data_IF_749281642767
#
_entry.id   IF_749281642767
#
_cell.length_a   1.000
_cell.length_b   1.000
_cell.length_c   1.000
_cell.angle_alpha   90.00
_cell.angle_beta   90.00
_cell.angle_gamma   90.00
#
_symmetry.space_group_name_H-M   'P 1'
#
loop_
_entity.id
_entity.type
_entity.pdbx_description
1 polymer ?
#
# COMPACT_ATOMS: atom_id res chain seq x y z
N UNK A 1 -17.98 -7.14 2.27
CA UNK A 1 -16.77 -7.13 1.79
C UNK A 1 -16.49 -7.00 0.47
N UNK A 2 -15.65 -6.24 -0.27
CA UNK A 2 -15.37 -6.60 -1.47
C UNK A 2 -13.55 -6.20 -1.21
N UNK A 3 -13.58 -7.48 -2.17
CA UNK A 3 -11.80 -7.80 -2.18
C UNK A 3 -11.34 -7.53 -3.69
N UNK A 4 -10.08 -6.94 -3.82
CA UNK A 4 -9.74 -7.06 -6.17
C UNK A 4 -8.38 -8.33 -5.58
N UNK A 5 -8.75 -9.34 -6.65
CA UNK A 5 -7.69 -9.90 -6.71
C UNK A 5 -6.03 -9.62 -6.34
N UNK A 6 -5.80 -8.76 -7.45
CA UNK A 6 -4.78 -8.26 -7.68
C UNK A 6 -4.11 -7.84 -6.33
N UNK A 7 -4.82 -7.47 -5.16
CA UNK A 7 -4.19 -7.13 -3.77
C UNK A 7 -3.66 -8.17 -3.11
N UNK A 8 -3.82 -9.47 -3.37
CA UNK A 8 -3.33 -10.74 -2.78
C UNK A 8 -2.56 -11.47 -3.91
N UNK A 9 -1.93 -10.71 -5.38
CA UNK A 9 -0.87 -11.44 -6.09
C UNK A 9 -1.87 -12.27 -7.29
N UNK A 10 -3.28 -11.93 -6.85
CA UNK A 10 -4.36 -13.07 -8.11
C UNK A 10 -4.14 -12.08 -9.63
N UNK A 11 -4.42 -12.76 -10.87
CA UNK A 11 -4.53 -11.84 -12.18
C UNK A 11 -5.55 -10.71 -11.98
N UNK A 12 -4.86 -9.65 -12.78
CA UNK A 12 -6.03 -8.52 -12.76
C UNK A 12 -7.21 -8.79 -13.05
N UNK A 13 -8.73 -8.28 -13.03
CA UNK A 13 -9.73 -8.02 -13.54
C UNK A 13 -11.11 -9.39 -12.77
N UNK A 14 -10.34 -9.82 -12.02
CA UNK A 14 -11.13 -10.64 -10.98
C UNK A 14 -11.01 -10.00 -9.39
N UNK A 15 -12.15 -10.15 -8.43
CA UNK A 15 -12.73 -10.07 -7.28
C UNK A 15 -13.21 -10.87 -6.56
N UNK A 16 -14.09 -10.49 -5.51
CA UNK A 16 -14.95 -11.25 -5.23
C UNK A 16 -15.77 -10.05 -3.85
N UNK A 17 -17.07 -10.38 -3.93
CA UNK A 17 -18.00 -9.79 -2.96
C UNK A 17 -18.18 -10.94 -1.81
N UNK A 18 -18.20 -10.56 -0.51
CA UNK A 18 -18.98 -11.60 0.58
C UNK A 18 -19.78 -10.99 1.27
N UNK A 19 -20.73 -11.61 1.18
CA UNK A 19 -21.84 -10.48 1.99
C UNK A 19 -22.98 -11.57 2.91
N UNK A 20 -23.48 -11.10 3.92
CA UNK A 20 -24.33 -12.10 4.69
C UNK A 20 -25.45 -12.10 3.74
N UNK A 21 -26.31 -13.90 3.80
CA UNK A 21 -27.48 -13.71 2.97
C UNK A 21 -28.25 -12.80 3.08
N UNK A 22 -28.37 -12.26 4.27
CA UNK A 22 -29.65 -11.28 4.52
C UNK A 22 -29.45 -9.95 4.15
N UNK A 23 -28.25 -9.41 3.39
CA UNK A 23 -28.02 -8.64 2.65
C UNK A 23 -28.55 -8.71 1.03
N UNK A 24 -29.65 -7.48 0.78
CA UNK A 24 -29.94 -7.56 -0.17
C UNK A 24 -28.84 -6.82 -0.63
N UNK A 25 -28.90 -7.52 -2.60
CA UNK A 25 -27.94 -6.88 -3.16
C UNK A 25 -28.89 -6.60 -4.12
N UNK A 26 -28.63 -5.17 -5.15
CA UNK A 26 -29.45 -4.84 -6.26
C UNK A 26 -28.35 -4.69 -7.38
N UNK A 27 -28.81 -5.92 -8.69
CA UNK A 27 -27.81 -5.74 -9.64
C UNK A 27 -27.45 -4.62 -10.29
N UNK A 28 -26.76 -4.18 -10.90
CA UNK A 28 -26.39 -2.77 -11.35
C UNK A 28 -26.26 -2.81 -12.61
N UNK A 29 -25.93 -4.50 -13.48
CA UNK A 29 -26.52 -4.86 -14.74
C UNK A 29 -27.37 -5.87 -14.75
N UNK A 30 -28.45 -5.64 -16.07
CA UNK A 30 -29.15 -6.95 -16.11
C UNK A 30 -28.61 -7.62 -17.20
N UNK A 31 -29.13 -9.36 -17.39
CA UNK A 31 -28.60 -9.85 -18.93
C UNK A 31 -28.95 -11.66 -18.30
N UNK A 32 -27.84 -12.13 -18.31
CA UNK A 32 -28.25 -13.74 -17.79
C UNK A 32 -27.85 -13.86 -16.38
N UNK A 33 -28.19 -15.39 -16.41
CA UNK A 33 -28.41 -15.57 -14.73
C UNK A 33 -26.81 -15.59 -13.90
N UNK A 34 -25.84 -15.63 -14.25
CA UNK A 34 -24.60 -15.53 -13.62
C UNK A 34 -24.65 -15.09 -12.38
N UNK A 35 -23.66 -15.16 -12.06
CA UNK A 35 -23.37 -15.36 -10.39
C UNK A 35 -24.74 -15.07 -9.30
N UNK A 36 -25.19 -15.84 -9.88
CA UNK A 36 -26.70 -16.05 -8.82
C UNK A 36 -27.61 -14.67 -9.30
N UNK A 37 -27.15 -14.13 -10.99
CA UNK A 37 -28.68 -12.64 -11.14
C UNK A 37 -27.55 -11.41 -10.77
N UNK A 38 -26.74 -11.59 -9.78
CA UNK A 38 -26.13 -10.33 -9.54
C UNK A 38 -25.36 -9.75 -10.16
N UNK A 39 -24.64 -10.70 -11.56
CA UNK A 39 -23.12 -10.18 -12.34
C UNK A 39 -23.48 -10.93 -13.42
N UNK A 40 -24.43 -10.53 -14.74
CA UNK A 40 -24.10 -11.06 -15.93
C UNK A 40 -22.95 -10.96 -16.66
N UNK A 41 -23.43 -12.12 -17.73
CA UNK A 41 -21.72 -12.51 -18.55
C UNK A 41 -20.70 -13.18 -18.26
N UNK A 42 -20.69 -14.08 -19.27
CA UNK A 42 -19.53 -15.05 -18.90
C UNK A 42 -18.49 -15.38 -17.72
N UNK A 43 -18.37 -15.70 -16.82
CA UNK A 43 -17.73 -15.89 -16.34
C UNK A 43 -15.88 -16.53 -16.31
N UNK A 44 -15.00 -15.30 -15.99
CA UNK A 44 -13.50 -15.35 -16.17
C UNK A 44 -12.73 -16.12 -15.33
N UNK A 45 -13.71 -17.93 -15.76
CA UNK A 45 -13.02 -19.04 -14.85
C UNK A 45 -11.61 -18.93 -14.42
N UNK A 46 -10.32 -18.66 -15.87
CA UNK A 46 -8.88 -18.81 -15.61
C UNK A 46 -8.65 -17.57 -14.29
N UNK A 47 -9.13 -16.41 -14.40
CA UNK A 47 -8.55 -15.58 -13.36
C UNK A 47 -9.58 -16.08 -12.46
N UNK A 48 -10.29 -16.31 -12.02
CA UNK A 48 -11.18 -16.80 -10.72
C UNK A 48 -10.48 -18.02 -10.06
N UNK A 49 -9.96 -19.11 -11.16
CA UNK A 49 -8.56 -20.17 -10.30
C UNK A 49 -7.36 -19.61 -9.88
N UNK A 50 -7.23 -18.40 -10.59
CA UNK A 50 -6.21 -17.90 -10.27
C UNK A 50 -6.16 -17.24 -8.92
N UNK A 51 -7.20 -16.40 -8.90
CA UNK A 51 -7.82 -15.63 -7.52
C UNK A 51 -7.80 -17.05 -6.76
N UNK A 52 -8.25 -18.58 -6.43
CA UNK A 52 -8.56 -18.87 -5.56
C UNK A 52 -7.67 -19.71 -5.13
N UNK A 53 -6.72 -19.89 -5.89
CA UNK A 53 -4.69 -20.31 -5.96
C UNK A 53 -4.29 -18.76 -5.19
N UNK A 54 -4.32 -17.75 -5.31
CA UNK A 54 -3.72 -16.50 -4.57
C UNK A 54 -3.99 -16.41 -2.85
N UNK A 55 -5.13 -16.60 -2.72
CA UNK A 55 -6.27 -16.57 -1.74
C UNK A 55 -5.77 -17.77 -1.03
N UNK A 56 -5.47 -19.14 -1.24
CA UNK A 56 -5.10 -20.57 -1.01
C UNK A 56 -3.78 -19.89 -0.51
N UNK A 57 -2.54 -19.58 -1.21
CA UNK A 57 -1.16 -19.26 -0.97
C UNK A 57 -1.17 -18.07 0.11
N UNK A 58 -1.67 -16.92 -0.36
CA UNK A 58 -1.81 -15.91 0.85
C UNK A 58 -2.53 -16.36 2.68
N UNK A 59 -3.10 -17.40 2.55
CA UNK A 59 -3.45 -18.13 3.98
C UNK A 59 -2.13 -18.83 4.50
N UNK A 60 -1.98 -19.45 3.54
CA UNK A 60 -0.41 -20.94 3.89
C UNK A 60 0.33 -19.96 4.08
N UNK A 61 0.88 -18.96 3.89
CA UNK A 61 2.26 -18.04 3.70
C UNK A 61 2.04 -17.23 4.90
N UNK A 62 0.88 -16.70 5.36
CA UNK A 62 0.69 -15.35 6.14
C UNK A 62 1.82 -15.40 7.49
N UNK A 63 1.77 -16.39 8.21
CA UNK A 63 2.56 -16.19 9.97
C UNK A 63 4.02 -16.08 9.24
N UNK A 64 5.04 -16.44 7.92
CA UNK A 64 5.87 -16.63 7.62
C UNK A 64 6.27 -15.42 6.80
N UNK A 65 5.21 -14.47 6.05
CA UNK A 65 5.68 -13.79 5.42
C UNK A 65 5.45 -11.73 6.39
N UNK A 66 4.21 -12.54 7.93
CA UNK A 66 3.92 -11.13 8.46
C UNK A 66 5.33 -11.57 9.11
N UNK A 67 6.08 -12.81 9.30
CA UNK A 67 7.32 -12.48 10.34
C UNK A 67 8.25 -11.74 9.73
N UNK A 68 8.38 -11.98 8.38
CA UNK A 68 9.54 -11.56 7.48
C UNK A 68 9.26 -9.93 7.12
N UNK A 69 8.21 -9.11 6.91
CA UNK A 69 8.05 -8.41 6.83
C UNK A 69 7.65 -7.31 7.52
N UNK A 70 7.57 -7.73 9.05
CA UNK A 70 7.79 -6.92 10.65
C UNK A 70 9.16 -6.83 10.73
N UNK A 71 10.43 -7.81 10.34
CA UNK A 71 11.61 -7.81 10.53
C UNK A 71 12.17 -6.74 9.57
N UNK A 72 11.81 -6.47 8.19
CA UNK A 72 11.96 -5.12 7.45
C UNK A 72 11.37 -4.37 8.41
N UNK A 73 10.50 -3.62 7.97
CA UNK A 73 9.72 -2.96 8.74
C UNK A 73 10.38 -2.07 10.13
N UNK A 74 11.30 -3.51 10.95
CA UNK A 74 11.89 -2.68 12.19
C UNK A 74 13.50 -2.59 11.38
N UNK A 75 13.78 -3.00 10.91
CA UNK A 75 15.22 -2.37 10.07
C UNK A 75 14.80 -1.06 9.53
N UNK A 76 13.99 -0.62 8.38
CA UNK A 76 13.74 0.25 7.99
C UNK A 76 13.41 1.27 8.82
N UNK A 77 12.80 0.98 10.08
CA UNK A 77 12.08 2.40 11.22
C UNK A 77 13.31 2.38 11.97
N UNK A 78 14.16 1.84 11.92
CA UNK A 78 15.18 2.04 12.83
C UNK A 78 16.22 2.99 12.31
N UNK A 79 16.47 2.35 11.15
CA UNK A 79 17.15 3.31 10.07
C UNK A 79 16.69 4.55 10.01
N UNK A 80 15.52 4.92 9.29
CA UNK A 80 14.44 6.11 9.25
C UNK A 80 14.81 7.25 10.47
N UNK A 81 15.18 6.46 11.66
CA UNK A 81 14.92 7.36 13.09
C UNK A 81 16.10 8.52 13.03
N UNK A 82 16.98 7.61 12.43
CA UNK A 82 18.68 8.58 12.23
C UNK A 82 18.52 9.83 11.17
N UNK A 83 17.38 9.47 10.33
CA UNK A 83 17.12 11.17 9.16
C UNK A 83 16.35 12.42 10.05
N UNK A 84 17.15 13.33 10.57
CA UNK A 84 16.54 14.71 11.01
C UNK A 84 15.56 14.84 10.29
N UNK A 85 14.06 15.20 10.86
CA UNK A 85 13.08 16.35 10.16
C UNK A 85 12.09 14.71 10.08
N UNK A 86 12.69 13.92 9.58
CA UNK A 86 12.11 12.18 9.49
C UNK A 86 10.43 12.13 10.84
N UNK A 87 9.35 11.70 10.57
CA UNK A 87 8.66 11.71 11.41
C UNK A 87 7.80 9.94 10.23
N UNK A 88 7.96 9.05 11.32
CA UNK A 88 7.25 7.64 11.19
C UNK A 88 5.69 7.77 11.81
N UNK A 89 4.79 7.85 10.75
CA UNK A 89 3.38 7.74 11.20
C UNK A 89 3.23 6.34 11.83
N UNK A 90 1.80 6.66 13.35
CA UNK A 90 1.84 5.80 14.29
C UNK A 90 2.60 4.81 14.56
N UNK A 91 3.95 4.82 14.68
CA UNK A 91 5.48 3.81 15.26
C UNK A 91 4.64 3.27 16.12
N UNK A 92 3.92 4.23 17.43
CA UNK A 92 3.92 3.83 18.77
C UNK A 92 2.75 2.56 18.65
N UNK A 93 2.70 2.00 17.46
CA UNK A 93 1.07 1.65 18.06
C UNK A 93 1.07 0.42 17.07
N UNK A 94 0.36 -1.02 17.06
CA UNK A 94 0.09 -1.94 15.97
C UNK A 94 -0.49 -1.48 15.06
N UNK A 95 0.69 -2.14 13.82
CA UNK A 95 0.16 -1.85 12.94
C UNK A 95 0.36 -2.92 11.56
N UNK A 96 0.16 -3.07 11.01
CA UNK A 96 0.54 -3.94 9.51
C UNK A 96 1.72 -3.96 9.41
N UNK A 97 2.85 -4.99 8.98
CA UNK A 97 4.06 -5.05 8.75
C UNK A 97 4.91 -4.91 7.43
N UNK A 98 3.64 -4.45 6.96
CA UNK A 98 4.25 -4.60 5.44
C UNK A 98 4.27 -3.09 5.10
N UNK A 99 3.78 -1.90 5.61
CA UNK A 99 3.50 -0.51 5.16
C UNK A 99 4.17 0.69 6.40
N UNK A 100 5.14 1.41 6.02
CA UNK A 100 5.27 2.10 7.24
C UNK A 100 4.64 3.60 6.01
N UNK A 101 4.31 4.54 7.09
CA UNK A 101 3.85 6.03 6.20
C UNK A 101 4.96 7.22 7.01
N UNK A 102 5.58 7.83 6.13
CA UNK A 102 6.71 8.76 6.83
C UNK A 102 6.16 10.03 5.93
N UNK A 103 6.64 11.14 6.94
CA UNK A 103 6.75 12.80 6.67
C UNK A 103 7.94 13.09 6.75
N UNK A 104 8.21 14.42 6.15
CA UNK A 104 9.09 15.13 6.41
C UNK A 104 9.06 16.61 6.15
N UNK A 105 9.48 17.08 7.31
CA UNK A 105 10.08 18.60 7.11
C UNK A 105 10.39 19.07 6.07
N UNK A 106 9.55 20.73 5.52
CA UNK A 106 10.25 21.24 4.44
C UNK A 106 10.40 20.78 3.18
N UNK A 107 10.08 19.32 2.91
CA UNK A 107 10.14 18.37 1.67
C UNK A 107 8.61 18.59 0.98
N UNK A 108 8.36 18.32 -0.12
CA UNK A 108 7.64 17.82 -1.24
C UNK A 108 7.72 16.41 -1.86
N UNK A 109 6.41 15.83 -0.57
CA UNK A 109 6.47 14.31 -1.26
C UNK A 109 6.31 13.69 -2.45
N UNK A 110 6.02 14.55 -3.70
CA UNK A 110 5.66 14.09 -4.95
C UNK A 110 6.91 14.48 -5.81
N UNK A 111 7.81 15.09 -5.33
CA UNK A 111 9.03 15.39 -5.63
C UNK A 111 10.41 14.39 -5.41
N UNK A 112 9.87 13.74 -3.84
CA UNK A 112 10.83 12.76 -3.54
C UNK A 112 10.57 11.48 -3.85
N UNK A 113 8.98 11.42 -4.50
CA UNK A 113 8.75 10.40 -4.96
C UNK A 113 9.44 10.66 -6.17
N UNK A 114 9.81 11.48 -7.26
CA UNK A 114 10.32 11.62 -8.17
C UNK A 114 11.83 11.09 -8.44
N UNK A 115 12.18 12.01 -7.20
CA UNK A 115 13.83 11.51 -7.42
C UNK A 115 14.02 10.23 -7.00
N UNK A 116 13.30 9.34 -6.36
CA UNK A 116 13.27 8.14 -5.62
C UNK A 116 13.28 7.42 -6.73
N UNK A 117 12.11 7.23 -7.65
CA UNK A 117 11.96 7.03 -8.86
C UNK A 117 13.27 6.93 -9.85
N UNK A 118 13.76 7.81 -10.14
CA UNK A 118 14.81 8.10 -10.98
C UNK A 118 16.43 7.35 -9.99
N UNK A 119 16.10 6.75 -9.11
CA UNK A 119 17.08 6.05 -8.63
C UNK A 119 16.57 4.34 -8.14
N UNK A 120 15.85 4.60 -9.53
CA UNK A 120 14.86 2.49 -9.11
C UNK A 120 14.20 2.40 -8.10
N UNK A 121 13.87 2.99 -7.60
CA UNK A 121 13.28 3.00 -6.33
C UNK A 121 11.47 3.63 -6.31
N UNK A 122 10.69 2.53 -6.34
CA UNK A 122 9.20 2.54 -6.24
C UNK A 122 8.19 3.03 -4.67
N UNK A 123 8.16 4.06 -4.81
CA UNK A 123 7.24 4.58 -3.80
C UNK A 123 5.98 4.94 -4.10
N UNK A 124 4.87 5.04 -3.21
CA UNK A 124 3.72 6.26 -3.35
C UNK A 124 3.70 6.99 -2.53
N UNK A 125 3.17 8.31 -2.81
CA UNK A 125 2.85 9.80 -2.50
C UNK A 125 1.70 9.69 -1.04
N UNK A 126 1.49 10.10 -0.61
CA UNK A 126 0.43 10.29 0.66
C UNK A 126 -0.65 9.82 0.43
N UNK A 127 -1.65 10.44 -0.84
CA UNK A 127 -2.93 10.09 -1.29
C UNK A 127 -2.77 9.59 -2.19
N UNK A 128 -2.13 7.97 -2.65
CA UNK A 128 -2.52 7.04 -4.28
C UNK A 128 -3.41 7.04 -5.05
N UNK A 129 -4.94 7.56 -4.25
CA UNK A 129 -6.03 7.00 -4.89
C UNK A 129 -6.38 9.18 -5.65
N UNK A 130 -5.70 9.97 -5.07
CA UNK A 130 -6.16 11.27 -5.23
C UNK A 130 -4.48 12.05 -6.06
N UNK A 131 -4.01 10.80 -7.09
CA UNK A 131 -3.29 11.53 -7.70
C UNK A 131 -3.36 12.43 -8.52
N UNK A 132 -4.32 13.12 -8.78
CA UNK A 132 -4.78 14.01 -9.42
C UNK A 132 -5.07 15.47 -9.27
N UNK A 133 -4.87 15.39 -7.31
CA UNK A 133 -5.31 16.73 -6.26
C UNK A 133 -3.80 16.94 -5.80
N UNK A 134 -3.12 17.94 -6.25
CA UNK A 134 -2.73 18.61 -4.72
C UNK A 134 -2.97 18.98 -3.43
N UNK A 135 -3.74 17.86 -2.96
CA UNK A 135 -4.31 18.16 -1.71
C UNK A 135 -3.90 17.41 -0.57
N UNK A 136 -3.97 18.02 0.67
CA UNK A 136 -3.19 17.16 1.69
C UNK A 136 -4.38 15.90 2.15
N UNK A 137 -3.55 14.75 2.80
CA UNK A 137 -4.37 13.65 3.01
C UNK A 137 -5.21 13.95 4.06
N UNK A 138 -6.42 14.05 4.15
CA UNK A 138 -7.55 13.89 5.08
C UNK A 138 -7.14 13.32 6.31
N UNK A 139 -6.75 12.15 6.52
CA UNK A 139 -6.09 10.82 7.48
C UNK A 139 -6.09 11.72 8.16
N UNK A 140 -4.44 12.19 7.62
CA UNK A 140 -3.30 12.75 8.02
C UNK A 140 -3.54 14.03 8.94
N UNK A 141 -4.72 14.88 8.89
CA UNK A 141 -4.99 16.46 9.30
C UNK A 141 -6.12 15.56 10.26
N UNK A 142 -7.06 14.45 9.89
CA UNK A 142 -7.38 14.28 11.18
C UNK A 142 -6.85 13.59 12.61
N UNK A 143 -5.38 13.26 12.13
CA UNK A 143 -4.63 13.15 12.81
C UNK A 143 -3.45 14.03 13.65
N UNK A 144 -3.95 15.09 13.14
CA UNK A 144 -3.71 16.31 13.79
C UNK A 144 -2.14 17.21 13.07
N UNK A 145 -1.67 16.39 11.66
CA UNK A 145 -0.65 16.83 11.20
C UNK A 145 -1.11 18.03 10.45
N UNK A 146 0.11 19.19 10.28
CA UNK A 146 -0.70 20.40 9.57
C UNK A 146 -0.49 19.81 7.86
N UNK A 147 -0.97 21.13 7.05
CA UNK A 147 -0.98 20.53 5.66
C UNK A 147 0.36 20.65 5.04
N UNK A 148 1.11 20.99 5.04
CA UNK A 148 2.64 20.87 4.90
C UNK A 148 3.52 19.88 4.99
N UNK A 149 3.14 19.07 6.17
CA UNK A 149 3.42 17.70 6.30
C UNK A 149 3.05 16.19 6.14
N UNK A 150 1.85 16.83 6.30
CA UNK A 150 0.21 15.83 5.25
C UNK A 150 0.84 15.79 3.30
N UNK A 151 1.52 17.01 3.34
CA UNK A 151 1.86 16.58 1.55
C UNK A 151 3.22 16.30 1.13
N UNK A 152 4.37 16.10 2.54
CA UNK A 152 5.33 15.69 2.22
C UNK A 152 5.31 13.97 2.30
N UNK A 153 3.73 13.42 2.72
CA UNK A 153 3.86 12.30 2.88
C UNK A 153 4.35 10.96 1.64
N UNK A 154 4.93 10.42 2.11
CA UNK A 154 4.91 9.13 1.48
C UNK A 154 4.57 7.54 2.12
N UNK A 155 4.43 6.89 1.33
CA UNK A 155 3.89 5.39 1.78
C UNK A 155 5.08 4.42 1.36
N UNK A 156 5.70 3.93 2.02
CA UNK A 156 6.65 2.98 1.58
C UNK A 156 6.15 1.54 1.83
N UNK A 157 5.89 0.43 0.82
CA UNK A 157 5.25 -0.33 0.86
C UNK A 157 6.18 -1.61 0.83
N UNK A 158 6.24 -2.60 2.00
CA UNK A 158 7.42 -4.01 1.66
C UNK A 158 6.22 -4.94 0.86
N UNK A 159 7.21 -5.90 0.21
CA UNK A 159 6.80 -6.82 0.14
C UNK A 159 7.32 -8.32 0.53
N UNK A 160 6.89 -9.34 0.45
CA UNK A 160 7.53 -10.56 0.90
C UNK A 160 8.71 -10.97 -0.30
N UNK A 161 9.08 -10.79 -1.30
CA UNK A 161 10.27 -10.57 -2.37
C UNK A 161 11.30 -9.52 -1.63
N UNK A 162 10.55 -8.37 -0.88
CA UNK A 162 12.14 -7.65 -0.25
C UNK A 162 13.24 -8.04 0.17
N UNK A 163 14.20 -8.09 0.51
CA UNK A 163 15.51 -7.86 1.10
C UNK A 163 15.84 -7.10 2.12
N UNK A 164 16.33 -7.28 3.19
CA UNK A 164 16.98 -6.06 4.09
C UNK A 164 18.12 -5.02 3.18
N UNK A 165 18.91 -5.64 2.28
CA UNK A 165 19.83 -4.52 1.79
C UNK A 165 18.82 -3.91 0.90
N UNK A 166 17.61 -4.01 0.47
CA UNK A 166 17.14 -3.16 -0.56
C UNK A 166 16.44 -2.12 0.56
N UNK A 167 15.91 -2.88 1.53
CA UNK A 167 15.54 -1.16 2.42
C UNK A 167 16.67 -0.50 2.92
N UNK A 168 18.07 -1.10 3.02
CA UNK A 168 18.92 -0.11 3.36
C UNK A 168 19.20 0.85 2.07
N UNK A 169 19.22 0.10 0.91
CA UNK A 169 19.90 0.89 -0.14
C UNK A 169 18.85 1.71 -0.47
N UNK A 170 17.28 1.83 0.16
CA UNK A 170 16.32 2.73 0.11
C UNK A 170 16.71 3.95 1.03
N UNK A 171 17.07 3.40 2.35
CA UNK A 171 17.43 4.19 3.54
C UNK A 171 18.43 5.36 2.79
N UNK A 172 19.76 4.24 2.37
CA UNK A 172 20.44 5.09 1.52
C UNK A 172 20.11 6.47 0.41
N UNK A 173 19.45 6.11 -0.08
CA UNK A 173 18.70 6.81 -1.38
C UNK A 173 17.76 7.97 -0.79
N UNK A 174 17.27 7.51 0.34
CA UNK A 174 16.56 8.80 0.74
C UNK A 174 17.13 10.14 1.59
N UNK A 175 18.39 9.37 2.28
CA UNK A 175 18.91 10.25 2.87
C UNK A 175 20.21 11.18 2.18
N UNK A 176 20.24 10.49 0.86
CA UNK A 176 20.87 11.32 -0.17
C UNK A 176 20.60 12.47 -0.79
N UNK A 177 19.42 12.37 -0.92
CA UNK A 177 18.37 12.90 -1.71
C UNK A 177 18.01 14.43 -0.67
N UNK A 178 17.50 13.93 1.05
CA UNK A 178 17.63 15.02 2.16
C UNK A 178 18.46 15.14 2.70
N UNK A 179 19.57 15.06 2.20
CA UNK A 179 20.58 15.90 2.88
C UNK A 179 21.44 16.81 1.74
N UNK A 180 21.00 17.33 1.11
CA UNK A 180 21.30 17.98 -0.34
C UNK A 180 21.24 19.40 -0.08
N UNK A 181 22.02 20.35 -0.15
CA UNK A 181 21.58 21.83 0.78
C UNK A 181 20.62 21.91 -0.65
N UNK A 182 19.46 22.81 -0.55
CA UNK A 182 18.33 23.42 -1.35
C UNK A 182 19.16 25.14 -1.95
#
# INVERSE_FOLDING_TARGET
>A
MSLSGHKVNAPKGVGAVIHDKRTLLTPLLHGGGQEAGLRPGTENVAAIVGFGKAAELAQQELEQRSKHLLNLQLVLEEELRLVNGLTVVASSVERLPNTSQILMDNIDGEMLLMQLDQKGVAISSGSACSSNSKLPSTVLKAMGFSDSLALSAIRVSLGHQNTQQEVLDFVTALKGIVNQPV
#
